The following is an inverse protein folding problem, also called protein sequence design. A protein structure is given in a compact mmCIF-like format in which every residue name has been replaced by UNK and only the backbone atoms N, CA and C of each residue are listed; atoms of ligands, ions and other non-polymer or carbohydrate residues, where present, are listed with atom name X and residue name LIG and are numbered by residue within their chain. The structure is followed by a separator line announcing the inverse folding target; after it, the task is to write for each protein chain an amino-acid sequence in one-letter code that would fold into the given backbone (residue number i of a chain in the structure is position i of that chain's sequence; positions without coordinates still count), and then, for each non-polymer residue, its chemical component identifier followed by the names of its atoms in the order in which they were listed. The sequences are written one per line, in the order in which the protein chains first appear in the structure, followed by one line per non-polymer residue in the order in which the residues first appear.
data_IF_377628529142
#
_entry.id   IF_377628529142
#
_cell.length_a   1.000
_cell.length_b   1.000
_cell.length_c   1.000
_cell.angle_alpha   90.00
_cell.angle_beta   90.00
_cell.angle_gamma   90.00
#
_symmetry.space_group_name_H-M   'P 1'
#
loop_
_entity.id
_entity.type
_entity.pdbx_description
1 polymer ?
#
# COMPACT_ATOMS: atom_id res chain seq x y z
N UNK A 1 -17.68 12.37 53.97
CA UNK A 1 -16.99 11.52 53.36
C UNK A 1 -16.05 11.10 53.41
N UNK A 2 -16.21 9.12 52.85
CA UNK A 2 -15.12 8.33 53.37
C UNK A 2 -13.67 9.02 52.08
N UNK A 3 -12.65 8.75 52.73
CA UNK A 3 -11.56 9.47 51.78
C UNK A 3 -11.42 8.65 50.47
N UNK A 4 -12.06 7.02 50.38
CA UNK A 4 -12.55 6.59 49.12
C UNK A 4 -12.78 7.23 48.77
N UNK A 5 -14.48 7.89 48.32
CA UNK A 5 -15.12 8.57 47.50
C UNK A 5 -14.54 9.69 47.42
N UNK A 6 -13.21 10.36 47.96
CA UNK A 6 -12.75 12.21 47.69
C UNK A 6 -11.60 11.89 46.64
N UNK A 7 -11.01 10.65 47.06
CA UNK A 7 -9.73 9.91 45.96
C UNK A 7 -10.35 9.32 44.98
N UNK A 8 -11.68 8.97 44.44
CA UNK A 8 -12.25 8.73 43.14
C UNK A 8 -12.56 9.56 42.83
N UNK A 9 -13.40 10.95 43.32
CA UNK A 9 -13.63 12.45 42.66
C UNK A 9 -12.15 12.85 41.90
N UNK A 10 -11.13 12.93 43.01
CA UNK A 10 -9.80 13.53 42.78
C UNK A 10 -9.40 12.59 41.17
N UNK A 11 -9.27 11.74 41.67
CA UNK A 11 -9.02 10.70 40.07
C UNK A 11 -9.77 10.90 38.67
N UNK A 12 -10.99 10.80 39.11
CA UNK A 12 -11.96 11.33 37.78
C UNK A 12 -12.03 12.80 37.13
N UNK A 13 -11.40 13.54 38.32
CA UNK A 13 -11.19 15.14 37.43
C UNK A 13 -9.99 15.08 36.99
N UNK A 14 -8.67 14.84 37.75
CA UNK A 14 -7.83 13.99 37.07
C UNK A 14 -7.87 13.99 35.58
N UNK A 15 -8.53 12.68 35.26
CA UNK A 15 -8.54 11.93 34.30
C UNK A 15 -9.56 12.85 32.96
N UNK A 16 -10.84 13.50 33.56
CA UNK A 16 -11.18 14.31 32.74
C UNK A 16 -10.27 15.45 32.11
N UNK A 17 -9.65 15.79 32.58
CA UNK A 17 -8.82 17.16 32.90
C UNK A 17 -7.70 16.58 32.06
N UNK A 18 -6.94 15.44 31.57
CA UNK A 18 -5.93 14.92 31.17
C UNK A 18 -6.88 14.57 29.95
N UNK A 19 -8.06 13.88 29.70
CA UNK A 19 -8.88 13.89 28.51
C UNK A 19 -8.73 15.14 27.73
N UNK A 20 -9.26 16.44 28.25
CA UNK A 20 -9.58 18.06 27.50
C UNK A 20 -7.94 18.36 27.42
N UNK A 21 -6.99 17.80 28.11
CA UNK A 21 -5.27 18.46 27.71
C UNK A 21 -5.00 17.39 26.38
N UNK A 22 -5.24 16.72 25.88
CA UNK A 22 -4.93 15.34 25.07
C UNK A 22 -6.34 15.62 23.34
N UNK A 23 -7.21 15.74 23.64
CA UNK A 23 -8.36 16.34 22.96
C UNK A 23 -7.85 16.76 21.70
N UNK A 24 -7.53 17.63 21.62
CA UNK A 24 -7.39 18.42 20.23
C UNK A 24 -5.97 17.72 19.88
N UNK A 25 -5.28 17.27 19.89
CA UNK A 25 -4.48 15.78 19.60
C UNK A 25 -5.20 14.83 19.07
N UNK A 26 -6.40 14.14 19.47
CA UNK A 26 -6.91 13.07 19.88
C UNK A 26 -7.58 13.50 18.29
N UNK A 27 -8.60 14.24 18.40
CA UNK A 27 -9.51 15.03 17.25
C UNK A 27 -8.64 15.16 15.80
N UNK A 28 -7.35 15.95 16.32
CA UNK A 28 -6.49 15.85 15.12
C UNK A 28 -6.30 14.95 14.63
N UNK A 29 -5.78 13.77 15.07
CA UNK A 29 -5.81 12.22 14.40
C UNK A 29 -6.50 11.45 14.34
N UNK A 30 -7.62 11.42 14.43
CA UNK A 30 -9.15 11.10 13.58
C UNK A 30 -9.57 11.63 12.56
N UNK A 31 -9.35 13.17 12.60
CA UNK A 31 -9.80 13.85 11.49
C UNK A 31 -8.53 13.60 10.18
N UNK A 32 -7.45 14.01 10.78
CA UNK A 32 -6.17 13.77 8.96
C UNK A 32 -5.97 12.09 9.16
N UNK A 33 -6.60 11.32 10.12
CA UNK A 33 -6.04 9.99 9.52
C UNK A 33 -7.26 9.03 9.33
N UNK A 34 -7.83 8.66 10.49
CA UNK A 34 -8.93 7.68 11.16
C UNK A 34 -9.66 7.71 10.00
N UNK A 35 -10.52 9.77 10.01
CA UNK A 35 -11.55 9.30 8.70
C UNK A 35 -10.91 8.87 7.55
N UNK A 36 -10.19 9.61 6.73
CA UNK A 36 -9.63 9.52 5.80
C UNK A 36 -9.65 8.17 5.30
N UNK A 37 -8.64 7.01 6.06
CA UNK A 37 -8.69 5.37 6.28
C UNK A 37 -10.24 5.07 6.05
N UNK A 38 -11.08 5.36 7.24
CA UNK A 38 -12.45 5.24 7.04
C UNK A 38 -12.85 5.22 5.76
N UNK A 39 -12.82 5.90 5.34
CA UNK A 39 -13.39 6.64 3.92
C UNK A 39 -13.08 5.70 2.39
N UNK A 40 -11.31 5.49 2.36
CA UNK A 40 -10.80 4.70 1.76
C UNK A 40 -11.24 3.33 2.17
N UNK A 41 -11.84 2.99 3.15
CA UNK A 41 -12.19 1.42 3.49
C UNK A 41 -13.79 1.42 2.87
N UNK A 42 -14.32 2.13 3.18
CA UNK A 42 -15.88 2.83 2.45
C UNK A 42 -15.97 2.33 1.23
N UNK A 43 -15.42 3.35 0.34
CA UNK A 43 -15.23 3.47 -1.00
C UNK A 43 -14.41 2.40 -1.96
N UNK A 44 -13.92 1.52 -0.71
CA UNK A 44 -13.65 -0.18 -1.42
C UNK A 44 -14.66 -0.98 -1.90
N UNK A 45 -15.56 -0.61 -1.00
CA UNK A 45 -16.91 -1.67 -1.23
C UNK A 45 -18.07 -0.78 -1.86
N UNK A 46 -18.15 0.04 -1.68
CA UNK A 46 -19.04 1.08 -2.16
C UNK A 46 -18.91 2.21 -3.19
N UNK A 47 -19.56 2.06 -4.03
CA UNK A 47 -19.15 2.44 -5.36
C UNK A 47 -20.88 2.56 -6.01
N UNK A 48 -21.03 3.81 -5.98
CA UNK A 48 -22.53 4.17 -6.44
C UNK A 48 -22.50 4.72 -8.16
N UNK A 49 -21.57 4.14 -9.02
CA UNK A 49 -21.38 4.36 -9.93
C UNK A 49 -22.16 4.46 -11.53
N UNK A 50 -23.15 3.30 -11.13
CA UNK A 50 -24.05 2.80 -12.09
C UNK A 50 -25.22 3.56 -11.55
N UNK A 51 -25.73 3.18 -10.27
CA UNK A 51 -26.88 4.22 -9.47
C UNK A 51 -26.98 5.48 -9.05
N UNK A 52 -26.00 6.11 -9.40
CA UNK A 52 -25.68 7.61 -9.19
C UNK A 52 -26.12 8.09 -10.98
N UNK A 53 -25.83 7.34 -11.92
CA UNK A 53 -26.00 8.26 -13.76
C UNK A 53 -27.25 7.38 -13.86
N UNK A 54 -27.50 6.41 -13.57
CA UNK A 54 -28.88 5.49 -14.38
C UNK A 54 -29.90 5.34 -13.03
N UNK A 55 -30.40 5.54 -12.48
CA UNK A 55 -30.97 5.70 -11.55
C UNK A 55 -32.12 4.60 -11.51
N UNK A 56 -32.97 5.05 -12.81
CA UNK A 56 -34.60 4.57 -12.64
C UNK A 56 -33.92 2.91 -13.22
N UNK A 57 -33.14 3.07 -14.40
CA UNK A 57 -32.59 1.44 -14.35
C UNK A 57 -32.14 0.69 -13.60
N UNK A 58 -31.19 1.51 -12.54
CA UNK A 58 -30.55 0.34 -11.85
C UNK A 58 -31.41 -0.06 -10.99
N UNK A 59 -32.58 0.56 -10.60
CA UNK A 59 -33.46 0.00 -9.73
C UNK A 59 -34.20 -1.28 -10.68
N UNK A 60 -34.52 -0.99 -11.99
CA UNK A 60 -35.43 -2.32 -12.76
C UNK A 60 -34.56 -3.25 -13.38
N UNK A 61 -32.98 -3.07 -13.18
CA UNK A 61 -32.54 -4.24 -13.88
C UNK A 61 -32.26 -5.67 -12.82
N UNK A 62 -32.55 -4.86 -11.25
CA UNK A 62 -32.04 -5.74 -10.32
C UNK A 62 -33.31 -7.17 -10.22
N UNK A 63 -34.79 -6.86 -11.53
CA UNK A 63 -35.91 -7.42 -11.02
C UNK A 63 -35.80 -8.74 -12.27
N UNK A 64 -34.37 -8.27 -13.22
CA UNK A 64 -34.20 -9.32 -14.76
C UNK A 64 -33.49 -10.48 -14.09
N UNK A 65 -33.87 -11.49 -14.29
CA UNK A 65 -33.62 -12.62 -14.24
C UNK A 65 -32.32 -13.24 -15.44
N UNK A 66 -31.70 -12.42 -15.72
CA UNK A 66 -30.18 -12.45 -16.08
C UNK A 66 -30.01 -13.16 -17.24
N UNK A 67 -31.64 -13.56 -17.92
CA UNK A 67 -31.34 -14.60 -18.96
C UNK A 67 -31.76 -13.64 -20.36
N UNK A 68 -31.41 -14.20 -21.28
CA UNK A 68 -31.35 -13.52 -22.97
C UNK A 68 -31.05 -11.76 -22.30
N UNK A 69 -32.13 -11.02 -23.05
CA UNK A 69 -32.06 -9.53 -23.44
C UNK A 69 -32.96 -8.84 -22.45
N UNK A 70 -32.88 -8.06 -21.39
CA UNK A 70 -33.79 -7.27 -20.61
C UNK A 70 -35.08 -7.06 -20.91
N UNK A 71 -36.12 -6.66 -20.75
CA UNK A 71 -37.17 -6.21 -21.25
C UNK A 71 -37.08 -4.75 -21.76
N UNK A 72 -38.48 -4.60 -22.18
CA UNK A 72 -37.97 -2.91 -23.12
C UNK A 72 -38.26 -1.52 -22.40
N UNK A 73 -39.41 -2.07 -21.34
CA UNK A 73 -39.33 -1.25 -19.79
C UNK A 73 -37.84 -0.59 -19.54
N UNK A 74 -37.32 -1.96 -19.61
CA UNK A 74 -35.53 -1.40 -18.65
C UNK A 74 -34.82 -0.86 -19.85
N UNK A 75 -34.80 -1.45 -21.04
CA UNK A 75 -34.16 -0.20 -22.14
C UNK A 75 -34.72 1.07 -22.34
N UNK A 76 -36.29 1.29 -21.91
CA UNK A 76 -36.69 2.75 -21.82
C UNK A 76 -36.23 3.35 -20.58
N UNK A 77 -36.09 2.77 -19.26
CA UNK A 77 -35.35 3.32 -17.76
C UNK A 77 -34.04 3.55 -18.65
N UNK A 78 -33.15 3.00 -19.41
CA UNK A 78 -31.71 2.93 -19.45
C UNK A 78 -31.72 4.23 -20.24
N UNK A 79 -31.98 4.13 -21.60
CA UNK A 79 -32.19 5.34 -22.69
C UNK A 79 -32.71 6.74 -21.54
N UNK A 80 -34.11 6.67 -21.23
CA UNK A 80 -34.04 8.23 -20.38
C UNK A 80 -33.56 8.26 -19.65
N UNK A 81 -32.69 7.87 -18.67
CA UNK A 81 -31.42 8.18 -17.32
C UNK A 81 -30.06 8.67 -18.21
N UNK A 82 -30.16 8.00 -19.14
CA UNK A 82 -28.83 8.22 -20.35
C UNK A 82 -28.98 10.15 -20.94
N UNK A 83 -30.38 9.86 -21.20
CA UNK A 83 -30.31 11.46 -21.76
C UNK A 83 -30.36 12.20 -20.46
N UNK A 84 -30.52 12.30 -19.39
CA UNK A 84 -30.47 13.15 -18.83
C UNK A 84 -28.76 13.21 -17.99
N UNK A 85 -28.31 12.02 -17.86
CA UNK A 85 -27.12 11.98 -17.30
C UNK A 85 -26.05 12.62 -18.59
N UNK A 86 -26.59 12.95 -19.59
CA UNK A 86 -25.84 13.69 -20.71
C UNK A 86 -25.50 14.95 -20.23
N UNK A 87 -26.46 15.85 -19.64
CA UNK A 87 -26.40 17.14 -19.55
C UNK A 87 -25.68 17.15 -17.64
N UNK A 88 -25.39 15.99 -16.88
CA UNK A 88 -25.43 16.24 -15.73
C UNK A 88 -23.39 16.54 -16.28
N UNK A 89 -22.99 17.44 -15.08
CA UNK A 89 -21.84 17.54 -14.85
C UNK A 89 -21.41 17.42 -13.38
N UNK A 90 -21.79 17.07 -12.75
CA UNK A 90 -21.57 16.63 -11.30
C UNK A 90 -20.55 15.76 -11.30
N UNK A 91 -19.84 15.86 -10.45
CA UNK A 91 -18.91 14.82 -10.25
C UNK A 91 -18.99 13.66 -9.36
N UNK A 92 -19.52 12.40 -10.30
CA UNK A 92 -19.84 10.70 -10.01
C UNK A 92 -21.05 10.64 -10.31
N UNK A 93 -21.64 11.80 -11.49
CA UNK A 93 -23.09 11.75 -12.03
C UNK A 93 -22.75 11.84 -13.44
N UNK A 94 -21.59 11.82 -13.95
CA UNK A 94 -21.50 11.69 -15.62
C UNK A 94 -21.73 10.50 -16.27
N UNK A 95 -21.93 10.09 -17.48
CA UNK A 95 -21.80 9.07 -18.27
C UNK A 95 -20.32 8.51 -18.26
N UNK A 96 -19.65 9.40 -18.38
CA UNK A 96 -17.87 8.96 -18.24
C UNK A 96 -17.45 7.97 -16.89
N UNK A 97 -18.51 8.44 -15.75
CA UNK A 97 -18.31 7.70 -14.47
C UNK A 97 -18.83 5.91 -14.96
N UNK A 98 -20.01 5.95 -15.21
CA UNK A 98 -20.85 5.17 -15.46
C UNK A 98 -19.47 3.93 -16.84
N UNK A 99 -19.44 4.96 -18.03
CA UNK A 99 -18.27 4.06 -18.95
C UNK A 99 -17.35 3.46 -18.16
N UNK A 100 -16.57 4.26 -17.35
CA UNK A 100 -15.66 3.99 -16.60
C UNK A 100 -15.54 2.72 -16.13
N UNK A 101 -16.39 2.71 -14.80
CA UNK A 101 -17.09 1.91 -14.19
C UNK A 101 -17.08 0.03 -15.25
N UNK A 102 -17.93 0.51 -16.15
CA UNK A 102 -18.05 -0.79 -16.76
C UNK A 102 -16.97 -1.16 -17.49
N UNK A 103 -16.21 -0.35 -18.01
CA UNK A 103 -15.25 -0.62 -19.04
C UNK A 103 -13.64 -1.54 -17.86
N UNK A 104 -13.83 -0.96 -16.78
CA UNK A 104 -13.21 -2.08 -15.62
C UNK A 104 -13.54 -3.71 -15.37
N UNK A 105 -14.86 -3.96 -15.67
CA UNK A 105 -15.52 -4.84 -15.17
C UNK A 105 -16.15 -5.54 -16.71
N UNK A 106 -16.33 -4.93 -18.27
CA UNK A 106 -15.77 -5.51 -19.22
C UNK A 106 -15.00 -4.70 -19.84
N UNK A 107 -13.69 -5.05 -20.46
CA UNK A 107 -12.91 -3.87 -21.40
C UNK A 107 -13.44 -3.98 -22.70
N UNK A 108 -12.97 -2.63 -23.01
CA UNK A 108 -13.32 -2.02 -24.40
C UNK A 108 -15.05 -1.32 -24.70
N UNK A 109 -15.57 -1.88 -23.35
CA UNK A 109 -16.68 -1.25 -23.36
C UNK A 109 -17.10 0.23 -23.41
N UNK A 110 -16.09 1.89 -22.57
CA UNK A 110 -15.76 2.78 -22.23
C UNK A 110 -17.03 3.80 -24.08
N UNK A 111 -16.03 3.32 -25.16
CA UNK A 111 -16.96 4.25 -25.96
C UNK A 111 -18.36 3.95 -26.70
N UNK A 112 -18.70 3.17 -26.26
CA UNK A 112 -19.99 2.28 -26.42
C UNK A 112 -21.52 3.48 -25.49
N UNK A 113 -21.06 3.17 -24.03
CA UNK A 113 -21.55 4.43 -23.36
C UNK A 113 -21.64 5.84 -24.08
N UNK A 114 -20.21 6.39 -23.89
CA UNK A 114 -20.32 7.62 -24.47
C UNK A 114 -20.93 7.77 -26.02
N UNK A 115 -20.87 7.21 -26.94
CA UNK A 115 -21.08 7.44 -27.97
C UNK A 115 -22.90 7.38 -27.70
N UNK A 116 -23.45 5.94 -26.96
CA UNK A 116 -24.88 6.01 -27.10
C UNK A 116 -25.06 6.88 -26.32
N UNK A 117 -24.99 7.71 -25.35
CA UNK A 117 -25.26 8.77 -24.67
C UNK A 117 -25.34 10.12 -25.42
N UNK A 118 -24.34 10.40 -26.50
CA UNK A 118 -24.62 11.48 -27.61
C UNK A 118 -25.62 11.58 -28.37
N UNK A 119 -26.06 9.89 -28.65
CA UNK A 119 -27.18 9.66 -29.49
C UNK A 119 -28.38 9.71 -28.93
N UNK A 120 -28.83 9.27 -27.73
CA UNK A 120 -29.86 8.79 -27.04
C UNK A 120 -30.75 9.48 -27.47
N UNK A 121 -31.11 11.03 -27.35
CA UNK A 121 -32.43 11.77 -27.53
C UNK A 121 -32.66 11.31 -28.76
N UNK A 122 -32.13 10.82 -29.54
CA UNK A 122 -32.92 10.11 -30.74
C UNK A 122 -33.38 8.50 -31.02
N UNK A 123 -33.45 8.40 -30.08
CA UNK A 123 -33.91 6.98 -30.31
C UNK A 123 -35.21 7.11 -29.02
N UNK A 124 -36.07 6.25 -30.35
CA UNK A 124 -37.99 6.56 -29.93
C UNK A 124 -38.15 5.01 -29.67
N UNK A 125 -38.90 4.58 -28.95
CA UNK A 125 -39.60 3.82 -28.93
C UNK A 125 -39.90 2.77 -30.74
N UNK A 126 -39.53 1.02 -30.66
CA UNK A 126 -39.25 0.19 -29.34
C UNK A 126 -37.76 0.33 -29.17
N UNK A 127 -37.20 0.81 -27.97
CA UNK A 127 -35.91 1.28 -27.45
C UNK A 127 -34.83 0.14 -27.72
N UNK A 128 -35.42 -0.80 -27.14
CA UNK A 128 -34.29 -2.06 -27.53
C UNK A 128 -33.90 -2.06 -28.98
N UNK A 129 -34.49 -2.43 -30.20
CA UNK A 129 -34.40 -2.42 -31.26
C UNK A 129 -33.34 -0.79 -31.93
N UNK A 130 -33.90 0.24 -31.28
CA UNK A 130 -32.97 1.30 -31.59
C UNK A 130 -31.41 1.25 -30.72
N UNK A 131 -31.61 0.78 -29.78
CA UNK A 131 -30.05 0.74 -28.94
C UNK A 131 -29.67 -0.23 -29.78
N UNK A 132 -29.59 -1.11 -30.47
CA UNK A 132 -29.10 -2.22 -30.98
C UNK A 132 -29.06 -1.82 -32.43
N UNK A 133 -29.46 -1.23 -33.03
CA UNK A 133 -29.35 -0.44 -34.64
C UNK A 133 -28.42 0.66 -33.99
N UNK A 134 -28.02 1.31 -33.15
CA UNK A 134 -26.83 2.77 -32.66
C UNK A 134 -25.79 1.45 -32.86
N UNK A 135 -25.37 0.25 -32.38
CA UNK A 135 -24.37 -0.86 -32.14
C UNK A 135 -25.18 -2.02 -31.38
N UNK A 136 -24.71 -3.12 -32.67
CA UNK A 136 -24.29 -4.27 -31.90
C UNK A 136 -24.29 -5.03 -30.58
N UNK A 137 -23.35 -4.20 -29.96
CA UNK A 137 -22.70 -4.89 -28.91
C UNK A 137 -23.81 -4.31 -27.86
N UNK A 138 -24.88 -3.86 -28.06
CA UNK A 138 -26.36 -3.87 -26.84
C UNK A 138 -26.51 -5.13 -27.41
N UNK A 139 -26.81 -6.31 -27.90
CA UNK A 139 -27.42 -7.55 -28.51
C UNK A 139 -26.82 -8.54 -27.20
N UNK A 140 -25.69 -7.93 -26.36
CA UNK A 140 -24.72 -8.86 -25.45
C UNK A 140 -25.13 -9.33 -24.60
N UNK A 141 -25.91 -10.36 -23.94
CA UNK A 141 -26.15 -10.07 -22.54
C UNK A 141 -25.32 -10.06 -22.07
N UNK A 142 -23.85 -10.35 -21.99
CA UNK A 142 -22.93 -10.51 -20.77
C UNK A 142 -22.73 -8.69 -20.46
N UNK A 143 -22.74 -7.66 -21.40
CA UNK A 143 -23.07 -6.41 -20.88
C UNK A 143 -24.26 -6.10 -20.16
N UNK A 144 -25.46 -6.75 -20.17
CA UNK A 144 -26.34 -6.10 -19.36
C UNK A 144 -26.34 -6.93 -17.81
N UNK A 145 -25.76 -8.61 -17.85
CA UNK A 145 -25.54 -8.65 -17.04
C UNK A 145 -24.18 -8.10 -15.96
N UNK A 146 -23.21 -7.10 -16.33
CA UNK A 146 -22.04 -6.28 -15.95
C UNK A 146 -22.99 -4.81 -15.36
N UNK A 147 -24.02 -4.74 -16.32
CA UNK A 147 -24.54 -3.82 -15.86
C UNK A 147 -25.52 -3.83 -13.92
N UNK A 148 -26.36 -5.17 -14.53
CA UNK A 148 -26.82 -5.68 -13.19
C UNK A 148 -25.80 -5.68 -11.39
N UNK A 149 -24.70 -6.42 -12.22
CA UNK A 149 -23.50 -6.58 -11.15
C UNK A 149 -23.18 -4.95 -10.52
N UNK A 150 -23.32 -4.16 -11.30
CA UNK A 150 -22.52 -3.09 -10.73
C UNK A 150 -23.62 -1.85 -10.90
N UNK A 151 -24.83 -2.46 -10.98
CA UNK A 151 -26.19 -1.37 -10.32
C UNK A 151 -26.28 -1.54 -8.81
N UNK A 152 -25.80 -2.46 -8.04
CA UNK A 152 -25.77 -2.52 -6.68
C UNK A 152 -24.85 -1.68 -6.29
N UNK A 153 -24.58 -0.90 -5.21
CA UNK A 153 -24.23 0.22 -4.16
C UNK A 153 -22.81 -0.66 -3.84
N UNK A 154 -22.91 -1.66 -3.69
CA UNK A 154 -22.42 -2.38 -2.40
C UNK A 154 -21.58 -3.92 -3.30
N UNK A 155 -20.23 -3.33 -3.16
CA UNK A 155 -19.72 -5.00 -4.14
C UNK A 155 -18.34 -5.42 -3.83
N UNK A 156 -18.35 -6.74 -3.52
CA UNK A 156 -17.09 -7.38 -3.05
C UNK A 156 -15.96 -7.33 -4.42
N UNK A 157 -16.53 -7.17 -5.74
CA UNK A 157 -15.90 -7.28 -6.84
C UNK A 157 -14.43 -6.52 -6.90
N UNK A 158 -14.13 -5.34 -6.15
CA UNK A 158 -12.42 -4.81 -6.33
C UNK A 158 -11.81 -5.84 -5.29
N UNK A 159 -12.46 -6.19 -4.28
CA UNK A 159 -11.10 -7.48 -3.67
C UNK A 159 -11.53 -8.95 -4.32
N UNK A 160 -12.09 -9.15 -4.88
CA UNK A 160 -12.15 -9.98 -5.59
C UNK A 160 -11.10 -9.85 -7.02
N UNK A 161 -10.68 -8.66 -7.42
CA UNK A 161 -10.04 -8.45 -8.34
C UNK A 161 -9.08 -7.60 -8.04
N UNK A 162 -8.37 -7.34 -6.72
CA UNK A 162 -7.22 -7.14 -5.99
C UNK A 162 -6.60 -8.73 -5.61
N UNK A 163 -7.24 -10.04 -5.16
CA UNK A 163 -7.08 -11.00 -5.33
C UNK A 163 -6.88 -11.87 -6.57
N UNK A 164 -6.75 -11.08 -8.03
CA UNK A 164 -6.89 -11.62 -9.31
C UNK A 164 -8.05 -12.69 -9.35
N UNK A 165 -9.48 -12.31 -9.06
CA UNK A 165 -10.82 -13.22 -9.25
C UNK A 165 -11.53 -12.41 -10.11
N UNK A 166 -12.41 -12.91 -10.27
CA UNK A 166 -13.59 -12.30 -11.85
C UNK A 166 -15.06 -13.06 -11.20
N UNK A 167 -16.19 -12.74 -11.77
CA UNK A 167 -17.18 -13.09 -12.14
C UNK A 167 -17.16 -13.54 -12.65
N UNK A 168 -17.51 -15.05 -13.35
CA UNK A 168 -17.72 -16.10 -14.82
C UNK A 168 -19.23 -15.45 -15.27
N UNK A 169 -19.84 -15.64 -16.12
CA UNK A 169 -20.86 -15.60 -16.94
C UNK A 169 -22.41 -16.15 -16.60
N UNK A 170 -22.11 -17.07 -15.29
CA UNK A 170 -22.99 -17.50 -14.12
C UNK A 170 -22.62 -16.68 -13.17
N UNK A 171 -21.70 -15.96 -13.12
CA UNK A 171 -21.73 -15.23 -11.33
C UNK A 171 -21.05 -16.24 -10.20
N UNK A 172 -20.10 -17.24 -10.98
CA UNK A 172 -19.67 -17.81 -9.81
C UNK A 172 -17.82 -17.15 -10.16
N UNK A 173 -17.02 -17.46 -8.94
CA UNK A 173 -15.80 -16.41 -8.50
C UNK A 173 -14.77 -17.23 -9.33
N UNK A 174 -14.10 -17.07 -10.68
CA UNK A 174 -13.11 -18.20 -10.94
C UNK A 174 -11.82 -17.06 -11.21
N UNK A 175 -11.10 -17.39 -11.71
CA UNK A 175 -9.55 -16.90 -11.70
C UNK A 175 -9.34 -15.62 -12.74
N UNK A 176 -8.91 -14.88 -12.39
CA UNK A 176 -9.01 -13.56 -13.86
C UNK A 176 -8.02 -14.14 -15.10
N UNK A 177 -8.07 -14.11 -15.99
CA UNK A 177 -7.33 -14.26 -17.43
C UNK A 177 -5.81 -13.80 -16.79
N UNK A 178 -4.95 -14.51 -17.30
CA UNK A 178 -3.79 -14.87 -16.93
C UNK A 178 -2.90 -13.00 -16.82
N UNK A 179 -3.49 -12.30 -18.17
CA UNK A 179 -2.76 -11.13 -18.32
C UNK A 179 -3.14 -10.15 -17.73
N UNK A 180 -4.08 -10.44 -16.51
CA UNK A 180 -4.88 -9.27 -15.62
C UNK A 180 -4.59 -10.15 -14.04
N UNK A 181 -3.67 -11.09 -14.20
CA UNK A 181 -3.16 -11.53 -12.51
C UNK A 181 -1.60 -11.02 -12.22
N UNK A 182 -2.03 -9.67 -12.46
CA UNK A 182 -0.87 -8.85 -11.62
C UNK A 182 -0.90 -8.94 -9.80
N UNK A 183 -1.83 -8.54 -9.10
CA UNK A 183 -2.01 -8.03 -8.00
C UNK A 183 -1.21 -8.89 -6.87
N UNK A 184 -1.80 -10.62 -6.99
CA UNK A 184 -1.50 -10.97 -6.01
C UNK A 184 -0.05 -11.35 -6.11
N UNK A 185 0.57 -11.61 -7.29
CA UNK A 185 2.70 -11.61 -7.67
C UNK A 185 2.88 -10.54 -6.90
N UNK A 186 2.34 -9.15 -7.28
CA UNK A 186 3.13 -7.89 -6.45
C UNK A 186 2.65 -7.83 -5.15
N UNK A 187 2.23 -8.36 -4.53
CA UNK A 187 1.64 -8.50 -3.13
C UNK A 187 3.25 -9.41 -2.54
N UNK A 188 3.58 -10.87 -2.92
CA UNK A 188 4.64 -11.57 -2.91
C UNK A 188 5.42 -10.49 -2.75
N UNK A 189 5.54 -10.33 -4.26
CA UNK A 189 7.19 -9.92 -4.37
C UNK A 189 7.47 -8.79 -3.02
N UNK A 190 6.53 -7.96 -3.15
CA UNK A 190 6.69 -6.77 -1.96
C UNK A 190 7.23 -7.16 -0.92
N UNK A 191 6.21 -8.39 0.11
CA UNK A 191 6.52 -8.92 0.99
C UNK A 191 7.95 -9.03 1.22
N UNK A 192 8.56 -10.17 -0.13
CA UNK A 192 10.00 -10.71 -0.09
C UNK A 192 10.97 -9.76 -0.75
N UNK A 193 10.58 -8.60 -1.16
CA UNK A 193 11.42 -7.03 -1.18
C UNK A 193 11.87 -6.70 0.04
N UNK A 194 11.18 -6.36 0.45
CA UNK A 194 10.53 -5.83 2.03
C UNK A 194 11.51 -6.36 3.21
N UNK A 195 11.44 -8.06 3.28
CA UNK A 195 12.02 -9.12 3.88
C UNK A 195 13.31 -8.85 4.07
N UNK A 196 13.84 -8.71 2.87
CA UNK A 196 15.09 -8.95 1.56
C UNK A 196 15.85 -7.12 2.61
N UNK A 197 15.22 -6.26 1.70
CA UNK A 197 15.81 -4.87 2.66
C UNK A 197 16.20 -4.92 3.99
N UNK A 198 14.65 -5.22 4.75
CA UNK A 198 15.14 -5.24 6.46
C UNK A 198 16.53 -6.45 6.78
N UNK A 199 16.25 -7.55 5.97
CA UNK A 199 17.13 -8.36 6.68
C UNK A 199 18.98 -7.54 6.40
N UNK A 200 19.02 -7.25 5.49
CA UNK A 200 19.94 -6.14 4.55
C UNK A 200 20.46 -5.12 5.72
N UNK A 201 19.02 -4.41 6.08
CA UNK A 201 19.61 -3.02 7.21
C UNK A 201 19.83 -4.00 8.19
N UNK A 202 19.54 -5.08 8.69
CA UNK A 202 19.46 -5.55 9.95
C UNK A 202 20.83 -5.95 10.01
N UNK A 203 21.14 -6.51 9.11
CA UNK A 203 23.20 -7.17 8.84
C UNK A 203 24.02 -5.64 9.08
N UNK A 204 23.86 -4.65 8.29
CA UNK A 204 24.17 -3.58 7.70
C UNK A 204 24.61 -2.82 9.13
N UNK A 205 22.88 -2.61 9.71
CA UNK A 205 23.30 -1.79 10.94
C UNK A 205 23.89 -2.08 12.03
N UNK A 206 23.33 -3.67 12.48
CA UNK A 206 24.41 -3.55 13.43
C UNK A 206 25.65 -3.56 13.98
N UNK A 207 26.87 -4.08 13.02
CA UNK A 207 28.00 -3.50 13.53
C UNK A 207 28.49 -1.69 13.25
N UNK A 208 27.18 -1.09 12.38
CA UNK A 208 27.48 0.18 12.77
C UNK A 208 26.92 0.92 14.22
N UNK A 209 25.57 -0.15 15.02
CA UNK A 209 24.99 0.67 15.98
C UNK A 209 26.06 0.35 17.16
N UNK A 210 26.36 -0.89 16.99
CA UNK A 210 27.57 -1.21 18.05
C UNK A 210 28.90 -0.53 18.27
N UNK A 211 29.38 0.12 16.98
CA UNK A 211 30.61 0.88 16.85
C UNK A 211 30.33 2.25 17.61
N UNK A 212 29.27 2.77 16.91
CA UNK A 212 28.01 3.76 17.30
C UNK A 212 28.15 3.90 19.11
N UNK A 213 27.66 2.71 19.74
CA UNK A 213 27.62 2.61 21.30
C UNK A 213 28.64 2.18 21.97
N UNK A 214 30.04 2.09 21.43
CA UNK A 214 31.09 1.90 22.28
C UNK A 214 31.92 2.60 22.30
N UNK A 215 32.03 3.64 21.46
CA UNK A 215 32.84 4.88 21.20
C UNK A 215 32.38 6.13 21.97
N UNK A 216 33.68 6.61 22.49
CA UNK A 216 33.31 8.36 23.37
C UNK A 216 32.22 8.75 22.66
N UNK A 217 31.84 9.65 23.56
CA UNK A 217 30.17 10.44 22.72
C UNK A 217 30.87 11.52 21.65
N UNK A 218 31.92 12.32 21.82
CA UNK A 218 32.22 12.78 21.04
C UNK A 218 32.62 12.78 19.16
N UNK A 219 33.15 11.30 19.27
CA UNK A 219 33.63 10.11 18.02
C UNK A 219 31.87 9.74 17.62
N UNK A 220 31.13 9.06 18.50
CA UNK A 220 29.86 8.92 18.35
C UNK A 220 28.84 9.96 18.01
N UNK A 221 29.06 10.64 18.26
CA UNK A 221 27.66 12.06 17.60
C UNK A 221 28.30 12.64 16.14
N UNK A 222 30.06 12.19 16.23
CA UNK A 222 30.09 12.78 14.81
C UNK A 222 29.38 11.78 13.63
N UNK A 223 29.92 9.85 14.04
CA UNK A 223 29.38 9.17 13.27
C UNK A 223 28.12 9.18 13.12
N UNK A 224 27.31 9.76 13.82
CA UNK A 224 25.84 9.39 13.88
C UNK A 224 25.06 10.74 13.35
N UNK A 225 26.22 11.88 13.05
CA UNK A 225 25.72 13.00 11.68
C UNK A 225 26.03 11.89 10.65
N UNK A 226 26.82 11.86 10.40
CA UNK A 226 26.67 10.86 8.84
C UNK A 226 25.75 9.71 8.82
N UNK A 227 25.37 9.06 9.70
CA UNK A 227 23.88 8.42 9.65
C UNK A 227 23.16 9.05 9.46
N UNK A 228 22.64 10.38 10.07
CA UNK A 228 21.98 11.08 9.50
C UNK A 228 21.60 12.20 8.75
N UNK A 229 23.01 12.37 8.03
CA UNK A 229 22.99 12.71 6.24
C UNK A 229 21.90 12.43 5.18
N UNK A 230 21.45 11.37 5.15
CA UNK A 230 20.48 11.13 4.19
C UNK A 230 18.89 12.01 4.32
N UNK A 231 19.00 12.17 6.25
CA UNK A 231 17.60 12.84 6.30
C UNK A 231 17.53 14.67 5.76
N UNK A 232 18.86 15.13 6.15
CA UNK A 232 19.00 16.19 5.61
C UNK A 232 19.12 16.92 3.59
N UNK A 233 18.79 15.16 3.14
CA UNK A 233 19.29 15.74 1.74
C UNK A 233 17.48 15.26 1.21
N UNK A 234 17.04 16.04 0.13
CA UNK A 234 15.37 15.17 -0.30
C UNK A 234 15.77 13.95 -1.28
N UNK A 235 14.18 13.02 -0.44
CA UNK A 235 14.32 11.85 -1.08
C UNK A 235 14.31 11.99 -3.04
N UNK A 236 14.22 12.80 -3.71
CA UNK A 236 14.40 12.79 -5.08
C UNK A 236 15.95 12.86 -5.29
N UNK A 237 16.55 13.76 -4.50
CA UNK A 237 18.17 14.13 -4.87
C UNK A 237 18.77 12.59 -5.06
N UNK A 238 18.29 12.31 -3.48
CA UNK A 238 19.00 10.45 -3.28
C UNK A 238 18.39 10.00 -4.17
N UNK A 239 17.46 9.89 -4.88
CA UNK A 239 16.89 8.49 -5.30
C UNK A 239 17.66 8.96 -7.31
N UNK A 240 17.60 9.99 -7.66
CA UNK A 240 18.41 10.60 -8.62
C UNK A 240 19.84 10.34 -8.25
N UNK A 241 20.55 10.41 -7.58
CA UNK A 241 22.05 10.44 -7.32
C UNK A 241 22.18 8.49 -7.59
N UNK A 242 21.01 7.52 -6.95
CA UNK A 242 21.59 6.62 -7.22
C UNK A 242 20.23 6.00 -8.73
N UNK A 243 19.76 6.82 -9.47
CA UNK A 243 19.83 6.63 -10.84
C UNK A 243 21.39 6.62 -11.29
N UNK A 244 22.26 7.91 -11.44
CA UNK A 244 23.37 7.94 -11.77
C UNK A 244 24.49 7.42 -11.17
N UNK A 245 24.26 6.60 -10.13
CA UNK A 245 25.62 5.90 -9.73
C UNK A 245 25.51 4.51 -10.39
N UNK A 246 24.06 4.04 -10.49
CA UNK A 246 23.73 2.63 -10.75
C UNK A 246 23.81 2.22 -12.07
N UNK A 247 23.79 3.27 -12.84
CA UNK A 247 23.80 3.09 -14.52
C UNK A 247 25.22 2.66 -14.75
N UNK A 248 24.76 2.00 -16.05
CA UNK A 248 25.63 1.13 -16.51
C UNK A 248 26.86 1.61 -16.80
N UNK A 249 26.97 2.92 -17.54
CA UNK A 249 28.02 3.90 -17.62
C UNK A 249 28.06 4.74 -16.14
N UNK A 250 27.70 4.44 -14.85
CA UNK A 250 28.36 4.53 -13.65
C UNK A 250 29.27 4.26 -12.40
N UNK A 251 29.22 4.96 -11.82
CA UNK A 251 30.38 5.50 -10.60
C UNK A 251 30.71 3.61 -10.11
N UNK A 252 30.03 2.45 -10.22
CA UNK A 252 29.98 1.15 -9.42
C UNK A 252 30.63 0.38 -10.68
N UNK A 253 30.00 0.43 -11.83
CA UNK A 253 30.27 -0.19 -12.52
C UNK A 253 32.20 0.44 -13.23
N UNK A 254 32.11 1.44 -12.82
CA UNK A 254 34.04 2.08 -12.84
C UNK A 254 34.75 1.77 -11.84
N UNK A 255 34.43 1.94 -10.79
CA UNK A 255 34.96 0.98 -9.55
C UNK A 255 35.09 -0.37 -9.93
N UNK A 256 34.16 -1.52 -10.57
CA UNK A 256 34.73 -2.79 -10.70
C UNK A 256 35.64 -2.87 -12.36
N UNK A 257 34.96 -2.59 -12.95
CA UNK A 257 35.67 -2.01 -14.26
C UNK A 257 37.75 -2.13 -13.14
N UNK A 258 37.90 -0.61 -12.49
CA UNK A 258 39.12 -0.23 -12.28
C UNK A 258 39.95 -1.70 -11.26
N UNK A 259 38.90 -1.94 -10.31
CA UNK A 259 39.26 -3.39 -9.67
C UNK A 259 39.53 -4.61 -10.32
N UNK A 260 39.10 -4.63 -11.41
CA UNK A 260 39.50 -5.88 -12.37
C UNK A 260 38.31 -6.58 -12.26
N UNK A 261 37.28 -6.52 -11.41
CA UNK A 261 36.01 -7.77 -11.04
C UNK A 261 35.43 -7.60 -12.47
N UNK A 262 34.96 -6.81 -12.61
CA UNK A 262 34.67 -6.95 -14.66
C UNK A 262 35.61 -6.42 -15.91
N UNK A 263 35.06 -6.63 -16.99
CA UNK A 263 35.25 -6.55 -18.00
C UNK A 263 34.86 -4.80 -18.14
N UNK A 264 35.28 -4.12 -19.01
CA UNK A 264 34.75 -3.26 -19.78
C UNK A 264 33.05 -3.11 -20.57
N UNK A 265 33.43 -4.19 -21.27
CA UNK A 265 32.24 -5.04 -22.39
C UNK A 265 31.07 -5.27 -21.36
N UNK A 266 31.88 -6.00 -20.06
CA UNK A 266 30.98 -6.76 -19.20
C UNK A 266 30.22 -5.68 -17.76
N UNK A 267 29.97 -4.60 -18.21
CA UNK A 267 29.53 -3.55 -17.49
C UNK A 267 27.97 -4.07 -17.35
N UNK A 268 27.59 -4.37 -15.57
CA UNK A 268 26.23 -4.67 -15.19
C UNK A 268 25.01 -3.74 -15.02
N UNK A 269 23.47 -4.48 -16.17
CA UNK A 269 22.83 -2.81 -15.66
C UNK A 269 22.06 -3.19 -14.08
N UNK A 270 22.21 -2.00 -13.36
CA UNK A 270 22.09 -2.17 -11.44
C UNK A 270 21.25 -1.31 -11.82
N UNK A 271 20.29 -0.96 -12.17
CA UNK A 271 19.39 0.25 -12.52
C UNK A 271 18.29 -0.17 -13.38
N UNK A 272 17.41 0.47 -12.97
CA UNK A 272 15.15 0.14 -13.06
C UNK A 272 15.23 -1.61 -13.37
N UNK A 273 15.67 -2.16 -12.12
CA UNK A 273 15.34 -3.29 -12.12
C UNK A 273 15.50 -3.33 -10.40
N UNK A 274 15.11 -4.77 -9.62
CA UNK A 274 15.10 -5.29 -8.23
C UNK A 274 16.35 -4.59 -7.82
N UNK A 275 17.43 -5.05 -8.12
CA UNK A 275 18.25 -4.96 -7.48
C UNK A 275 19.03 -2.55 -7.31
N UNK A 276 18.41 -1.97 -8.33
CA UNK A 276 18.37 -0.48 -8.11
C UNK A 276 17.10 -0.25 -6.93
N UNK A 277 16.27 -0.96 -6.94
CA UNK A 277 15.33 -0.89 -5.92
C UNK A 277 15.61 -1.08 -4.33
N UNK A 278 16.62 -2.53 -4.56
CA UNK A 278 16.58 -2.73 -3.33
C UNK A 278 18.31 -1.69 -2.35
N UNK A 279 18.96 -1.53 -3.50
CA UNK A 279 20.16 -0.82 -2.84
C UNK A 279 19.25 0.75 -3.14
N UNK A 280 18.63 1.45 -3.34
CA UNK A 280 18.49 2.31 -2.84
C UNK A 280 17.62 2.49 -1.75
N UNK A 281 16.73 1.81 -1.28
CA UNK A 281 15.96 1.91 -0.36
C UNK A 281 16.54 1.19 0.63
N UNK A 282 17.46 0.20 0.86
CA UNK A 282 18.09 0.00 1.74
C UNK A 282 19.18 1.29 2.43
N UNK A 283 19.95 2.04 1.29
CA UNK A 283 19.94 3.33 1.63
C UNK A 283 19.18 4.28 2.16
N UNK A 284 18.18 4.60 2.08
CA UNK A 284 17.60 5.53 2.20
C UNK A 284 16.34 4.91 4.00
N UNK A 285 16.34 3.26 4.24
CA UNK A 285 15.91 2.89 5.24
C UNK A 285 16.85 2.58 6.17
N UNK A 286 18.53 2.57 6.25
CA UNK A 286 19.55 1.98 7.34
C UNK A 286 19.31 2.67 8.14
N UNK A 287 19.09 3.99 8.39
CA UNK A 287 19.30 4.91 9.73
C UNK A 287 18.32 4.58 10.62
N UNK A 288 17.09 4.29 9.98
CA UNK A 288 15.67 3.77 10.93
C UNK A 288 15.94 2.31 11.37
N UNK A 289 16.55 1.27 10.98
CA UNK A 289 17.21 0.25 11.48
C UNK A 289 18.42 0.74 12.33
N UNK A 290 19.15 1.46 12.54
CA UNK A 290 20.68 2.00 13.64
C UNK A 290 19.96 2.73 14.96
N UNK A 291 19.00 3.43 13.95
CA UNK A 291 18.82 4.82 15.86
C UNK A 291 18.32 4.09 16.53
N UNK A 292 17.19 2.93 16.51
CA UNK A 292 16.58 1.86 17.76
C UNK A 292 17.37 1.25 18.24
N UNK A 293 18.31 0.20 17.24
CA UNK A 293 19.24 -0.83 17.83
C UNK A 293 20.15 0.13 18.56
N UNK A 294 21.01 1.14 17.75
CA UNK A 294 21.83 2.22 19.12
C UNK A 294 21.27 2.54 20.07
N UNK A 295 20.28 2.90 20.59
CA UNK A 295 19.51 3.20 21.48
C UNK A 295 19.51 2.30 22.58
N UNK A 296 19.35 1.22 22.18
CA UNK A 296 19.30 0.23 23.31
C UNK A 296 20.40 -0.14 23.34
N UNK A 297 21.62 -0.46 22.03
CA UNK A 297 22.68 -0.50 22.67
C UNK A 297 23.59 0.27 23.80
N UNK A 298 23.19 1.33 23.66
CA UNK A 298 24.19 2.76 24.56
C UNK A 298 23.58 2.33 26.23
N UNK A 299 22.35 1.68 26.42
CA UNK A 299 21.85 1.22 27.51
C UNK A 299 22.27 0.42 28.34
N UNK A 300 23.19 -0.80 27.66
CA UNK A 300 23.38 -2.19 28.05
C UNK A 300 24.77 -1.59 28.84
N UNK A 301 24.99 -2.16 30.00
CA UNK A 301 25.91 -1.51 30.98
C UNK A 301 27.34 -2.20 30.34
N UNK A 302 28.35 -1.68 30.45
CA UNK A 302 29.55 -2.61 29.72
C UNK A 302 30.16 -4.13 30.80
N UNK A 303 29.49 -3.79 32.19
CA UNK A 303 30.13 -4.26 33.41
C UNK A 303 29.34 -5.90 32.98
N UNK A 304 28.75 -6.59 32.37
CA UNK A 304 27.98 -7.45 31.95
C UNK A 304 29.17 -8.26 31.01
N UNK A 305 29.18 -7.71 29.91
CA UNK A 305 30.28 -8.52 29.65
C UNK A 305 31.82 -8.60 30.30
N UNK A 306 31.68 -7.74 31.11
CA UNK A 306 33.33 -7.58 31.98
C UNK A 306 32.95 -8.85 32.72
N UNK A 307 32.25 -8.98 33.44
CA UNK A 307 31.93 -10.05 34.12
C UNK A 307 31.75 -11.38 33.76
N UNK A 308 31.43 -12.06 32.50
CA UNK A 308 30.84 -13.01 32.16
C UNK A 308 32.83 -13.58 31.59
N UNK A 309 33.55 -12.32 30.91
CA UNK A 309 34.86 -12.69 30.80
C UNK A 309 35.89 -12.92 31.77
N UNK A 310 36.04 -12.19 33.17
CA UNK A 310 36.21 -12.77 34.33
C UNK A 310 35.67 -14.13 34.76
N UNK A 311 34.66 -14.20 34.79
CA UNK A 311 34.11 -16.15 34.76
C UNK A 311 34.56 -17.10 34.17
N UNK A 312 35.40 -16.32 32.97
CA UNK A 312 36.25 -17.21 32.02
C UNK A 312 36.10 -17.48 30.67
N UNK A 313 34.39 -16.88 30.45
CA UNK A 313 34.25 -16.92 28.98
C UNK A 313 35.39 -15.75 27.76
N UNK A 314 34.99 -17.03 27.16
CA UNK A 314 35.57 -16.25 25.99
C UNK A 314 34.93 -15.16 25.38
N UNK A 315 35.40 -13.66 24.86
CA UNK A 315 34.82 -12.23 24.22
C UNK A 315 33.62 -12.66 23.24
N UNK A 316 33.63 -13.90 22.31
CA UNK A 316 33.07 -14.08 21.31
C UNK A 316 31.46 -15.21 22.18
N UNK A 317 31.72 -15.94 22.94
CA UNK A 317 30.78 -16.47 23.53
C UNK A 317 30.15 -15.52 24.44
N UNK A 318 30.53 -14.59 25.40
CA UNK A 318 30.07 -13.35 26.24
C UNK A 318 29.32 -12.66 25.18
N UNK A 319 29.78 -12.36 23.81
CA UNK A 319 29.03 -11.63 22.87
C UNK A 319 27.86 -12.33 22.00
N UNK A 320 27.53 -13.65 22.06
CA UNK A 320 26.45 -14.14 21.53
C UNK A 320 25.21 -14.49 22.82
N UNK A 321 25.96 -15.12 23.89
CA UNK A 321 25.11 -15.31 24.90
C UNK A 321 24.53 -14.29 26.42
N UNK A 322 25.33 -13.00 26.33
CA UNK A 322 25.14 -11.82 26.86
C UNK A 322 24.96 -10.69 26.45
N UNK A 323 25.50 -10.36 25.57
CA UNK A 323 25.18 -8.84 25.11
C UNK A 323 24.53 -8.85 23.77
N UNK A 324 24.25 -10.19 22.92
CA UNK A 324 23.37 -10.10 21.69
C UNK A 324 22.24 -10.43 22.45
N UNK A 325 21.55 -11.12 23.04
CA UNK A 325 20.35 -10.96 23.64
C UNK A 325 19.78 -9.66 24.39
N UNK A 326 20.46 -9.10 24.75
CA UNK A 326 20.15 -7.73 25.56
C UNK A 326 19.67 -6.66 23.95
N UNK A 327 20.41 -6.93 22.91
CA UNK A 327 20.14 -6.17 21.69
C UNK A 327 18.91 -6.33 21.10
N UNK A 328 18.25 -7.70 21.01
CA UNK A 328 16.86 -8.31 20.55
C UNK A 328 15.76 -7.20 20.33
N UNK A 329 15.30 -6.19 21.75
CA UNK A 329 14.39 -5.56 21.64
C UNK A 329 14.93 -4.53 20.57
N UNK A 330 15.87 -3.75 20.93
CA UNK A 330 16.76 -2.76 19.16
C UNK A 330 16.28 -3.19 18.26
N UNK A 331 17.03 -4.19 18.42
CA UNK A 331 16.94 -5.42 16.59
C UNK A 331 15.33 -5.12 16.15
N UNK A 332 14.61 -5.87 16.81
CA UNK A 332 13.32 -5.97 16.92
C UNK A 332 12.50 -5.12 16.72
N UNK A 333 12.41 -3.58 17.53
CA UNK A 333 12.42 -2.28 16.84
C UNK A 333 12.65 -1.97 15.33
N UNK A 334 13.56 -1.71 15.20
CA UNK A 334 14.58 -1.35 14.46
C UNK A 334 13.87 -2.26 12.77
N UNK A 335 13.84 -3.32 13.09
CA UNK A 335 13.17 -4.69 11.91
C UNK A 335 11.53 -4.07 11.69
N UNK A 336 10.80 -4.01 12.77
CA UNK A 336 9.80 -3.41 12.66
C UNK A 336 9.79 -2.67 11.93
N UNK A 337 9.99 -1.46 12.00
CA UNK A 337 10.23 -0.30 11.34
C UNK A 337 10.16 0.09 9.71
N UNK A 338 11.75 -0.47 9.92
CA UNK A 338 11.97 -0.83 7.93
C UNK A 338 11.33 -1.59 7.40
N UNK A 339 10.67 -2.61 8.51
CA UNK A 339 10.11 -3.73 7.21
C UNK A 339 8.04 -2.43 7.14
N UNK A 340 7.91 -2.39 7.92
CA UNK A 340 6.38 -1.57 7.77
C UNK A 340 7.05 -0.55 6.48
N UNK A 341 7.45 0.39 6.34
CA UNK A 341 8.42 1.20 5.92
C UNK A 341 8.32 1.01 4.73
N UNK A 342 9.40 -0.11 4.75
CA UNK A 342 9.47 -1.01 3.35
C UNK A 342 8.15 -1.16 1.93
N UNK A 343 7.29 -2.31 2.80
CA UNK A 343 6.17 -2.19 2.19
C UNK A 343 5.10 -0.69 1.41
N UNK A 344 5.47 0.13 2.23
CA UNK A 344 4.47 1.40 2.07
C UNK A 344 5.04 2.14 1.26
N UNK A 345 6.85 1.68 1.16
CA UNK A 345 7.53 2.63 -0.21
C UNK A 345 6.73 2.66 -1.54
N UNK A 346 6.63 3.98 -2.40
CA UNK A 346 6.16 3.89 -4.09
C UNK A 346 7.26 4.61 -4.84
N UNK A 347 7.90 5.82 -4.22
CA UNK A 347 8.27 6.81 -4.80
C UNK A 347 9.70 6.01 -5.20
N UNK A 348 10.40 5.76 -4.83
CA UNK A 348 11.63 5.18 -4.96
C UNK A 348 11.60 4.04 -5.64
N UNK A 349 10.79 3.05 -5.76
CA UNK A 349 11.00 1.58 -6.54
C UNK A 349 10.28 2.39 -7.93
N UNK A 350 9.21 3.01 -7.82
CA UNK A 350 8.79 3.84 -8.95
C UNK A 350 9.78 4.63 -10.39
N UNK A 351 11.19 5.28 -9.52
CA UNK A 351 11.99 5.85 -10.44
C UNK A 351 13.28 4.93 -10.75
N UNK A 352 13.36 3.70 -10.00
CA UNK A 352 14.49 3.12 -9.92
C UNK A 352 14.48 1.56 -10.21
N UNK A 353 13.09 1.08 -10.35
CA UNK A 353 12.90 -0.07 -10.61
C UNK A 353 12.47 -0.60 -11.65
N UNK A 354 12.03 0.02 -12.66
CA UNK A 354 11.66 -0.33 -13.71
C UNK A 354 10.55 -1.09 -13.25
N UNK A 355 10.09 -2.09 -14.83
CA UNK A 355 8.98 -3.43 -14.69
C UNK A 355 9.27 -3.88 -13.18
N UNK A 356 10.50 -4.39 -13.01
CA UNK A 356 10.56 -5.54 -12.52
C UNK A 356 10.87 -5.47 -10.76
N UNK A 357 10.95 -4.23 -10.83
CA UNK A 357 11.34 -3.84 -9.17
C UNK A 357 10.03 -2.87 -8.66
N UNK A 358 8.74 -2.87 -9.60
CA UNK A 358 7.64 -2.08 -9.06
C UNK A 358 6.77 -3.03 -7.82
N UNK A 359 6.46 -2.46 -6.94
CA UNK A 359 5.93 -2.99 -5.55
C UNK A 359 4.04 -2.58 -5.82
N UNK A 360 3.56 -3.65 -5.03
CA UNK A 360 1.91 -3.41 -4.87
C UNK A 360 1.48 -1.99 -4.65
N UNK A 361 2.70 -1.37 -3.81
CA UNK A 361 2.27 0.19 -3.47
C UNK A 361 2.15 0.66 -4.94
N UNK A 362 3.01 1.13 -5.65
CA UNK A 362 3.32 1.64 -7.03
C UNK A 362 1.83 1.38 -7.75
N UNK A 363 1.46 -0.02 -7.79
CA UNK A 363 0.35 -0.30 -8.39
C UNK A 363 -1.34 0.70 -7.79
N UNK A 364 -1.06 0.45 -6.52
CA UNK A 364 -2.22 1.07 -5.85
C UNK A 364 -1.66 3.17 -5.70
N UNK A 365 -0.80 3.29 -6.08
CA UNK A 365 -0.83 4.23 -6.29
C UNK A 365 -1.21 5.03 -7.94
N UNK A 366 -1.10 4.20 -8.39
CA UNK A 366 -1.07 3.91 -10.15
C UNK A 366 -3.12 4.43 -10.16
N UNK A 367 -3.50 3.44 -9.97
CA UNK A 367 -4.67 3.42 -9.68
C UNK A 367 -5.68 4.74 -9.07
N UNK A 368 -4.97 5.31 -8.00
CA UNK A 368 -5.64 6.23 -7.18
C UNK A 368 -4.98 7.49 -8.52
N UNK A 369 -3.55 7.75 -8.98
CA UNK A 369 -3.10 8.69 -9.26
C UNK A 369 -3.51 8.85 -10.93
N UNK A 370 -3.16 7.54 -11.77
CA UNK A 370 -3.27 7.50 -13.05
C UNK A 370 -4.87 6.99 -13.71
N UNK A 371 -5.23 5.38 -13.47
CA UNK A 371 -6.39 4.98 -13.68
C UNK A 371 -7.71 5.90 -13.27
N UNK A 372 -7.57 6.19 -11.75
CA UNK A 372 -8.50 6.74 -11.29
C UNK A 372 -9.74 5.98 -10.99
N UNK A 373 -9.52 4.74 -10.51
CA UNK A 373 -9.82 3.54 -9.74
C UNK A 373 -9.78 4.08 -8.56
N UNK A 374 -10.57 4.36 -7.88
CA UNK A 374 -10.66 4.62 -6.34
C UNK A 374 -10.92 3.63 -5.56
N UNK A 375 -11.93 2.84 -6.22
CA UNK A 375 -12.01 1.95 -5.27
C UNK A 375 -11.14 0.44 -4.98
N UNK A 376 -10.86 0.13 -6.53
CA UNK A 376 -9.94 -0.67 -6.54
C UNK A 376 -8.26 -0.37 -5.81
N UNK A 377 -7.86 0.50 -6.24
CA UNK A 377 -6.73 1.12 -4.87
C UNK A 377 -7.23 1.35 -3.37
N UNK A 378 -8.36 1.44 -3.36
CA UNK A 378 -8.80 1.33 -2.18
C UNK A 378 -9.10 -0.46 -1.47
N UNK A 379 -9.39 -1.15 -2.08
CA UNK A 379 -9.71 -2.28 -2.11
C UNK A 379 -7.78 -3.22 -1.70
N UNK A 380 -7.13 -3.00 -2.87
CA UNK A 380 -5.67 -2.80 -2.46
C UNK A 380 -4.89 -2.42 -1.30
N UNK A 381 -5.02 -1.27 -1.16
CA UNK A 381 -4.89 -0.70 -0.20
C UNK A 381 -5.23 -1.35 1.29
N UNK A 382 -6.71 -1.65 1.34
CA UNK A 382 -7.36 -2.28 2.39
C UNK A 382 -6.43 -3.76 2.93
N UNK A 383 -6.35 -4.55 2.18
CA UNK A 383 -5.83 -5.55 2.03
C UNK A 383 -4.49 -5.44 2.64
N UNK A 384 -3.49 -4.43 2.02
CA UNK A 384 -2.16 -4.55 2.51
C UNK A 384 -1.97 -4.19 3.82
N UNK A 385 -2.90 -3.09 4.26
CA UNK A 385 -3.30 -2.83 5.69
C UNK A 385 -3.57 -3.73 5.97
N UNK A 386 -4.16 -4.82 6.01
CA UNK A 386 -5.23 -6.22 6.82
C UNK A 386 -3.47 -6.94 7.00
N UNK A 387 -2.94 -6.79 5.50
CA UNK A 387 -1.82 -7.64 5.66
C UNK A 387 -0.85 -6.97 6.93
N UNK A 388 -0.26 -5.86 6.84
CA UNK A 388 0.68 -5.23 7.82
C UNK A 388 -0.28 -5.65 8.99
N UNK A 389 -0.91 -5.25 9.92
CA UNK A 389 -1.66 -5.24 10.87
C UNK A 389 -1.37 -6.81 11.19
N UNK A 390 -1.33 -7.73 10.40
CA UNK A 390 -1.51 -9.75 10.95
C UNK A 390 -0.14 -10.01 10.85
N UNK A 391 0.72 -8.97 10.06
CA UNK A 391 1.90 -9.49 10.24
C UNK A 391 2.84 -8.43 11.75
N UNK A 392 2.27 -7.72 11.88
CA UNK A 392 2.71 -6.80 13.06
C UNK A 392 2.00 -7.60 13.89
N UNK A 393 0.60 -8.11 14.46
CA UNK A 393 0.25 -9.01 15.18
C UNK A 393 1.19 -10.06 15.71
N UNK A 394 1.85 -11.04 14.68
CA UNK A 394 2.36 -12.39 14.72
C UNK A 394 3.72 -11.41 15.21
N UNK A 395 4.00 -10.43 14.54
CA UNK A 395 6.01 -10.34 14.90
C UNK A 395 5.63 -9.61 17.09
N UNK A 396 4.88 -9.10 17.14
CA UNK A 396 4.65 -8.53 18.03
C UNK A 396 4.41 -10.03 19.38
N UNK A 397 3.50 -11.05 18.85
CA UNK A 397 3.55 -12.11 19.93
C UNK A 397 4.88 -13.12 19.80
N UNK A 398 5.54 -13.46 18.41
CA UNK A 398 7.10 -13.74 18.36
C UNK A 398 7.78 -13.55 19.57
N UNK A 399 8.21 -12.19 19.41
CA UNK A 399 9.15 -11.13 19.79
C UNK A 399 8.95 -11.13 21.21
N UNK A 400 7.43 -10.65 21.84
CA UNK A 400 7.20 -10.55 22.99
C UNK A 400 7.95 -8.81 23.47
N UNK A 401 7.62 -8.04 22.67
CA UNK A 401 7.55 -6.97 22.71
C UNK A 401 7.15 -6.50 24.27
N UNK A 402 5.68 -7.03 24.72
CA UNK A 402 4.86 -6.80 25.55
C UNK A 402 5.68 -7.17 26.93
N UNK A 403 6.22 -8.43 26.73
CA UNK A 403 7.46 -8.90 28.12
C UNK A 403 8.94 -8.30 28.21
N UNK A 404 9.20 -7.38 27.65
CA UNK A 404 10.55 -6.43 27.75
C UNK A 404 9.64 -5.11 28.34
N UNK A 405 9.65 -5.60 29.31
CA UNK A 405 9.32 -4.85 30.70
C UNK A 405 10.72 -3.80 30.82
N UNK A 406 10.97 -2.72 30.53
CA UNK A 406 12.13 -2.13 30.84
C UNK A 406 12.32 -1.25 32.16
N UNK A 407 12.66 -2.16 32.86
CA UNK A 407 12.71 -2.15 34.46
C UNK A 407 13.79 -1.18 34.87
#
# INVERSE_FOLDING_TARGET
MPLKEKLVKATKVQRRRALLLTMPLVIFLIVSFVLPIGEMLWRSVHNPAVSNVVPNFAIAIQQWDGQGLPSEEMFEAFVSDLVVAKKNREIGKTVGNLATRINYALPGSRSLFTSTARKANKISAPYKEGLIALNKKWSNPQLWLSLQRNAKDFTPAFYLAALDLKYDDKGNVVQADKLYQIYLSNFIKTLQISALITFICALLAYPIAYVLSTLPLRQSNLLMILVLLPFWTSLLVRTTAWIAILQTEGLVNDIFVFLGILADDGRVQMIYNQTGTVTAMVHILLPFMILPLYSVMKTINPTYMKAAISMGAKKSYAMRRVYLPQTIPGLAAGTLLVFILAIGYYITPALVGGEDGILISNLIAYHIQKSLNWSLGAALSAILLGTVLILYWLFNKLVGIDNLKFG
#
